data_IF_582689163807
#
_entry.id   IF_582689163807
#
_cell.length_a   1.000
_cell.length_b   1.000
_cell.length_c   1.000
_cell.angle_alpha   90.00
_cell.angle_beta   90.00
_cell.angle_gamma   90.00
#
_symmetry.space_group_name_H-M   'P 1'
#
loop_
_entity.id
_entity.type
_entity.pdbx_description
1 polymer ?
#
# COMPACT_ATOMS: atom_id res chain seq x y z
N UNK A 1 0.80 -1.36 -9.48
CA UNK A 1 1.91 0.06 -9.79
C UNK A 1 2.08 0.77 -8.56
N UNK A 2 2.93 1.09 -7.35
CA UNK A 2 2.50 1.84 -6.42
C UNK A 2 2.98 3.18 -7.03
N UNK A 3 3.42 3.73 -7.83
CA UNK A 3 4.28 4.96 -8.46
C UNK A 3 2.95 5.66 -9.31
N UNK A 4 2.26 4.74 -10.05
CA UNK A 4 1.39 4.95 -11.16
C UNK A 4 0.18 5.34 -10.52
N UNK A 5 -0.15 4.37 -9.77
CA UNK A 5 -1.33 4.73 -8.50
C UNK A 5 -1.39 6.01 -7.71
N UNK A 6 -0.35 5.97 -7.03
CA UNK A 6 0.05 7.51 -6.42
C UNK A 6 -0.18 9.01 -7.46
N UNK A 7 0.46 8.47 -8.53
CA UNK A 7 0.52 9.70 -9.77
C UNK A 7 -1.15 10.06 -10.21
N UNK A 8 -2.03 8.90 -10.64
CA UNK A 8 -2.86 9.01 -11.16
C UNK A 8 -4.31 9.57 -10.02
N UNK A 9 -4.17 9.14 -8.43
CA UNK A 9 -4.10 9.47 -7.08
C UNK A 9 -4.05 11.76 -7.42
N UNK A 10 -3.28 12.02 -7.74
CA UNK A 10 -2.72 13.23 -7.44
C UNK A 10 -3.57 13.71 -8.42
N UNK A 11 -3.31 13.73 -9.78
CA UNK A 11 -3.94 14.21 -10.98
C UNK A 11 -5.40 14.11 -11.07
N UNK A 12 -6.50 12.70 -10.55
CA UNK A 12 -7.49 12.77 -10.02
C UNK A 12 -7.90 13.96 -8.58
N UNK A 13 -7.30 14.24 -7.94
CA UNK A 13 -7.75 15.52 -7.06
C UNK A 13 -7.58 16.43 -7.65
N UNK A 14 -6.58 16.92 -8.29
CA UNK A 14 -6.37 17.95 -9.20
C UNK A 14 -7.67 18.24 -10.11
N UNK A 15 -7.65 17.08 -10.70
CA UNK A 15 -8.82 17.77 -11.63
C UNK A 15 -10.09 17.70 -11.13
N UNK A 16 -10.83 16.57 -9.86
CA UNK A 16 -11.97 17.48 -9.20
C UNK A 16 -11.96 18.50 -8.69
N UNK A 17 -10.93 18.69 -8.07
CA UNK A 17 -10.68 20.06 -7.60
C UNK A 17 -10.88 21.31 -8.54
N UNK A 18 -10.16 21.30 -9.96
CA UNK A 18 -10.68 22.05 -10.91
C UNK A 18 -11.96 22.18 -11.27
N UNK A 19 -12.84 21.03 -11.89
CA UNK A 19 -13.82 20.68 -12.03
C UNK A 19 -15.01 21.72 -11.26
N UNK A 20 -14.81 21.03 -9.43
CA UNK A 20 -15.44 21.55 -8.64
C UNK A 20 -15.35 23.36 -8.15
N UNK A 21 -14.35 23.95 -8.85
CA UNK A 21 -14.19 25.69 -8.71
C UNK A 21 -14.64 26.20 -9.93
N UNK A 22 -14.78 25.26 -11.10
CA UNK A 22 -15.55 25.58 -12.16
C UNK A 22 -16.58 25.77 -12.25
N UNK A 23 -17.02 24.59 -11.28
CA UNK A 23 -19.34 24.42 -11.24
C UNK A 23 -18.90 25.32 -10.11
N UNK A 24 -18.25 25.85 -9.10
CA UNK A 24 -18.41 27.04 -7.90
C UNK A 24 -18.62 28.04 -8.93
N UNK A 25 -18.08 28.40 -9.41
CA UNK A 25 -17.77 30.02 -10.24
C UNK A 25 -18.91 30.46 -11.35
N UNK A 26 -19.76 29.10 -11.92
CA UNK A 26 -20.88 28.66 -12.89
C UNK A 26 -21.90 29.11 -12.06
N UNK A 27 -22.00 28.62 -10.70
CA UNK A 27 -23.28 28.61 -9.87
C UNK A 27 -23.20 30.29 -8.96
N UNK A 28 -22.26 30.70 -9.02
CA UNK A 28 -21.90 31.91 -8.37
C UNK A 28 -22.09 33.03 -9.31
N UNK A 29 -21.48 32.99 -10.99
CA UNK A 29 -22.63 33.97 -12.00
C UNK A 29 -23.73 33.42 -12.41
N UNK A 30 -24.15 32.19 -12.06
CA UNK A 30 -25.59 31.92 -12.48
C UNK A 30 -26.53 32.51 -11.08
N UNK A 31 -26.09 32.52 -10.21
CA UNK A 31 -26.88 33.24 -9.17
C UNK A 31 -26.64 34.59 -9.22
N UNK A 32 -25.55 35.21 -9.69
CA UNK A 32 -26.17 36.77 -9.61
C UNK A 32 -26.26 37.53 -11.00
N UNK A 33 -26.68 36.65 -11.93
CA UNK A 33 -27.60 36.56 -13.15
C UNK A 33 -29.24 36.93 -12.84
N UNK A 34 -29.60 35.86 -11.95
CA UNK A 34 -31.07 35.63 -11.63
C UNK A 34 -30.98 36.78 -10.93
N UNK A 35 -29.99 37.31 -9.74
CA UNK A 35 -30.51 38.58 -8.88
C UNK A 35 -30.57 40.03 -9.73
N UNK A 36 -29.81 40.00 -10.60
CA UNK A 36 -29.57 41.28 -11.38
C UNK A 36 -30.25 41.41 -12.79
N UNK A 37 -30.56 40.69 -13.43
CA UNK A 37 -31.47 40.70 -14.25
C UNK A 37 -32.79 39.93 -14.36
N UNK A 38 -34.15 40.53 -15.05
CA UNK A 38 -35.05 39.41 -15.08
C UNK A 38 -35.13 38.07 -15.83
N UNK A 39 -33.99 37.73 -15.93
CA UNK A 39 -34.22 36.21 -17.18
C UNK A 39 -34.18 35.20 -16.57
N UNK A 40 -35.31 34.39 -16.96
CA UNK A 40 -35.21 33.06 -17.04
C UNK A 40 -34.27 32.06 -16.63
N UNK A 41 -33.54 32.13 -15.66
CA UNK A 41 -32.06 31.36 -15.63
C UNK A 41 -31.94 29.96 -14.96
N UNK A 42 -33.65 29.75 -15.00
CA UNK A 42 -34.22 27.92 -14.53
C UNK A 42 -33.33 27.37 -15.14
N UNK A 43 -33.43 27.61 -16.63
CA UNK A 43 -32.75 26.45 -18.34
C UNK A 43 -31.22 26.40 -17.79
N UNK A 44 -30.60 27.25 -17.04
CA UNK A 44 -29.47 27.16 -17.52
C UNK A 44 -28.90 25.84 -16.50
N UNK A 45 -28.24 24.80 -17.81
CA UNK A 45 -27.67 23.77 -17.37
C UNK A 45 -26.21 24.04 -16.51
N UNK A 46 -25.23 23.04 -15.79
CA UNK A 46 -23.74 23.16 -16.22
C UNK A 46 -23.37 22.59 -17.61
N UNK A 47 -22.27 23.44 -18.03
CA UNK A 47 -21.48 23.32 -19.57
C UNK A 47 -21.26 21.98 -19.24
N UNK A 48 -21.47 21.37 -20.72
CA UNK A 48 -21.50 19.70 -20.34
C UNK A 48 -19.70 19.65 -20.45
N UNK A 49 -18.96 20.22 -20.99
CA UNK A 49 -17.59 20.59 -20.66
C UNK A 49 -17.38 20.10 -19.24
N UNK A 50 -17.45 20.66 -18.02
CA UNK A 50 -17.84 20.88 -16.69
C UNK A 50 -17.68 18.86 -16.29
N UNK A 51 -19.20 18.64 -17.01
CA UNK A 51 -19.81 17.72 -16.09
C UNK A 51 -19.04 16.58 -16.45
N UNK A 52 -18.63 16.58 -17.92
CA UNK A 52 -17.58 15.41 -18.57
C UNK A 52 -16.37 15.35 -17.73
N UNK A 53 -15.50 16.96 -17.38
CA UNK A 53 -14.37 16.53 -16.46
C UNK A 53 -14.53 16.21 -14.93
N UNK A 54 -15.39 16.45 -14.85
CA UNK A 54 -15.94 15.64 -13.04
C UNK A 54 -16.39 14.44 -13.39
N UNK A 55 -16.67 13.85 -14.81
CA UNK A 55 -17.10 12.36 -15.00
C UNK A 55 -15.61 11.92 -14.75
N UNK A 56 -14.63 12.03 -15.78
CA UNK A 56 -13.10 11.83 -16.28
C UNK A 56 -12.42 11.56 -14.50
N UNK A 57 -12.97 13.05 -13.89
CA UNK A 57 -11.84 12.99 -12.52
C UNK A 57 -12.47 11.74 -11.59
N UNK A 58 -13.22 11.20 -11.19
CA UNK A 58 -13.65 10.01 -10.67
C UNK A 58 -13.32 8.68 -11.12
N UNK A 59 -13.98 8.90 -12.70
CA UNK A 59 -13.27 7.31 -13.49
C UNK A 59 -11.36 7.21 -12.97
N UNK A 60 -10.68 8.50 -13.30
CA UNK A 60 -9.37 8.39 -12.67
C UNK A 60 -9.51 7.99 -11.16
N UNK A 61 -10.21 8.45 -10.60
CA UNK A 61 -9.72 8.15 -8.89
C UNK A 61 -10.44 6.77 -8.52
N UNK A 62 -11.04 6.03 -9.70
CA UNK A 62 -11.75 4.71 -9.09
C UNK A 62 -10.43 3.97 -9.78
N UNK A 63 -10.24 4.15 -10.73
CA UNK A 63 -8.62 3.71 -11.60
C UNK A 63 -7.42 3.56 -10.63
N UNK A 64 -7.05 4.48 -9.95
CA UNK A 64 -6.21 5.08 -9.05
C UNK A 64 -6.29 3.78 -7.70
N UNK A 65 -7.36 4.00 -7.12
CA UNK A 65 -7.23 3.00 -6.26
C UNK A 65 -7.62 1.49 -6.69
N UNK A 66 -8.12 1.28 -7.37
CA UNK A 66 -8.02 -0.19 -7.84
C UNK A 66 -6.38 -0.46 -7.87
N UNK A 67 -5.75 -0.17 -8.86
CA UNK A 67 -3.93 -0.06 -9.10
C UNK A 67 -3.32 0.32 -7.86
N UNK A 68 -3.79 0.77 -7.19
CA UNK A 68 -3.09 1.11 -5.70
C UNK A 68 -3.05 -0.18 -4.73
N UNK A 69 -4.08 -1.04 -5.14
CA UNK A 69 -3.70 -3.23 -4.94
C UNK A 69 -2.72 -3.63 -5.05
N UNK A 70 -2.03 -3.65 -4.69
CA UNK A 70 -0.15 -4.42 -5.17
C UNK A 70 -0.90 -6.10 -4.76
N UNK A 71 -0.25 -6.98 -5.62
CA UNK A 71 0.18 -8.37 -5.29
C UNK A 71 1.10 -8.57 -4.16
N UNK A 72 0.34 -9.94 -3.22
CA UNK A 72 0.90 -10.16 -1.61
C UNK A 72 2.63 -10.45 -2.32
N UNK A 73 3.62 -9.43 -1.75
CA UNK A 73 4.55 -10.34 -1.98
C UNK A 73 5.47 -10.60 -0.17
N UNK A 74 6.14 -11.72 -0.05
CA UNK A 74 6.86 -11.77 0.98
C UNK A 74 8.05 -12.00 1.03
N UNK A 75 9.18 -11.77 1.81
CA UNK A 75 10.24 -12.52 2.00
C UNK A 75 10.44 -13.46 2.71
N UNK A 76 11.72 -14.34 2.21
CA UNK A 76 11.80 -15.95 3.25
C UNK A 76 12.39 -15.62 4.16
N UNK A 77 12.28 -15.65 5.31
CA UNK A 77 12.78 -15.90 6.54
C UNK A 77 14.31 -16.80 7.01
N UNK A 78 13.72 -17.84 6.19
CA UNK A 78 14.89 -18.92 6.60
C UNK A 78 15.47 -18.85 4.92
N UNK A 79 17.29 -19.16 5.35
CA UNK A 79 17.89 -19.32 4.42
C UNK A 79 18.41 -18.17 3.34
N UNK A 80 18.53 -18.33 1.75
CA UNK A 80 18.43 -17.14 0.96
C UNK A 80 17.72 -16.29 0.65
N UNK A 81 17.63 -15.01 0.94
CA UNK A 81 16.75 -14.19 0.09
C UNK A 81 15.72 -14.36 -0.34
N UNK A 82 14.88 -14.57 -0.73
CA UNK A 82 13.64 -14.66 -1.90
C UNK A 82 12.61 -14.27 -1.93
N UNK A 83 12.39 -13.47 -2.76
CA UNK A 83 10.82 -12.56 -2.99
C UNK A 83 9.52 -13.84 -3.04
N UNK A 84 8.71 -14.46 -2.53
CA UNK A 84 8.00 -15.18 -2.22
C UNK A 84 6.33 -14.42 -3.14
N UNK A 85 6.33 -14.51 -4.21
CA UNK A 85 5.03 -13.62 -4.98
C UNK A 85 3.58 -14.62 -4.65
N UNK A 86 3.23 -14.66 -3.77
CA UNK A 86 1.83 -14.96 -4.27
C UNK A 86 0.67 -14.17 -4.86
N UNK A 87 0.38 -14.39 -6.15
CA UNK A 87 -0.17 -13.81 -7.46
C UNK A 87 -2.03 -13.41 -7.03
N UNK A 88 -2.28 -13.20 -5.46
CA UNK A 88 -3.06 -12.65 -5.11
C UNK A 88 -3.21 -11.16 -4.44
N UNK A 89 -4.01 -10.88 -4.58
CA UNK A 89 -4.52 -9.42 -4.06
C UNK A 89 -4.95 -8.70 -2.29
N UNK A 90 -5.61 -10.02 -1.87
CA UNK A 90 -6.05 -10.29 -0.55
C UNK A 90 -5.79 -11.14 -0.10
N UNK A 91 -5.67 -10.98 1.15
CA UNK A 91 -5.59 -12.10 1.90
C UNK A 91 -6.33 -13.08 2.24
N UNK A 92 -6.28 -14.62 2.21
CA UNK A 92 -7.23 -15.42 2.28
C UNK A 92 -8.14 -15.28 4.05
N UNK A 93 -9.60 -15.40 4.17
CA UNK A 93 -9.95 -15.83 4.90
C UNK A 93 -10.36 -17.43 5.91
N UNK A 94 -10.11 -17.87 4.70
CA UNK A 94 -10.12 -19.68 5.06
C UNK A 94 -8.89 -19.83 6.11
N UNK A 95 -8.43 -20.06 8.01
CA UNK A 95 -7.71 -20.51 7.83
C UNK A 95 -6.37 -21.55 7.35
N UNK A 96 -7.13 -22.91 6.73
CA UNK A 96 -6.14 -23.56 6.17
C UNK A 96 -5.19 -23.26 5.37
N UNK A 97 -6.14 -22.24 4.66
CA UNK A 97 -5.25 -21.45 3.62
C UNK A 97 -4.82 -20.01 3.65
N UNK A 98 -4.88 -19.36 4.85
CA UNK A 98 -4.52 -18.07 5.42
C UNK A 98 -3.22 -18.84 5.55
N UNK A 99 -2.72 -20.12 6.65
CA UNK A 99 -1.70 -20.13 7.23
C UNK A 99 -0.58 -20.67 6.16
N UNK A 100 -0.78 -21.03 4.92
CA UNK A 100 -0.04 -21.36 3.71
C UNK A 100 1.22 -20.20 3.57
N UNK A 101 0.64 -19.20 3.34
CA UNK A 101 1.14 -18.02 3.10
C UNK A 101 2.88 -17.82 4.00
N UNK A 102 2.18 -18.16 5.58
CA UNK A 102 3.25 -18.02 6.97
C UNK A 102 4.52 -19.01 6.97
N UNK A 103 3.78 -20.30 6.14
CA UNK A 103 4.36 -21.44 6.20
C UNK A 103 5.53 -21.49 5.18
N UNK A 104 5.08 -20.74 3.72
CA UNK A 104 5.49 -20.55 2.78
C UNK A 104 6.92 -18.94 3.28
N UNK A 105 6.63 -18.45 4.08
CA UNK A 105 7.36 -17.44 3.97
C UNK A 105 8.57 -18.14 5.46
N UNK A 106 8.45 -19.08 6.20
CA UNK A 106 9.00 -20.06 7.10
C UNK A 106 8.50 -19.08 8.42
N UNK A 107 7.39 -18.40 8.76
CA UNK A 107 6.98 -18.00 9.73
C UNK A 107 6.07 -18.91 10.79
N UNK A 108 6.41 -18.80 12.09
CA UNK A 108 5.20 -20.06 12.69
C UNK A 108 4.45 -18.81 13.33
N UNK A 109 3.35 -18.78 13.48
CA UNK A 109 2.43 -17.49 13.67
C UNK A 109 2.24 -18.18 15.39
N UNK A 110 2.58 -19.26 15.54
CA UNK A 110 2.59 -19.43 17.33
C UNK A 110 4.00 -19.51 17.95
N UNK A 111 4.62 -18.57 17.57
CA UNK A 111 6.12 -18.85 17.61
C UNK A 111 6.71 -18.20 19.19
N UNK A 112 5.88 -17.80 20.09
CA UNK A 112 5.75 -17.28 21.22
C UNK A 112 5.45 -18.14 22.43
N UNK A 113 4.86 -19.47 21.40
CA UNK A 113 4.65 -20.60 22.46
C UNK A 113 5.66 -21.78 21.90
N UNK A 114 5.62 -21.69 20.48
CA UNK A 114 6.68 -23.00 20.36
C UNK A 114 7.89 -22.77 20.36
N UNK A 115 8.57 -21.29 20.35
CA UNK A 115 10.02 -21.37 20.26
C UNK A 115 10.40 -20.57 22.12
N UNK A 116 9.44 -20.39 23.03
CA UNK A 116 9.45 -19.95 24.41
C UNK A 116 10.98 -19.01 24.64
N UNK A 117 10.75 -17.70 23.58
CA UNK A 117 11.86 -16.79 23.73
C UNK A 117 12.20 -16.67 24.67
N UNK A 118 11.12 -16.34 26.27
CA UNK A 118 11.04 -16.49 27.53
C UNK A 118 12.11 -17.47 28.22
N UNK A 119 12.47 -18.62 28.00
CA UNK A 119 13.31 -19.86 27.96
C UNK A 119 14.25 -19.91 27.79
N UNK A 120 15.01 -19.01 26.90
CA UNK A 120 16.28 -19.43 26.22
C UNK A 120 17.34 -19.41 26.88
N UNK A 121 18.37 -20.59 27.12
CA UNK A 121 19.83 -20.51 27.50
C UNK A 121 20.65 -19.56 27.24
N UNK A 122 20.94 -18.56 27.61
CA UNK A 122 21.40 -17.56 27.25
C UNK A 122 22.87 -17.57 26.93
N UNK A 123 23.74 -18.80 27.91
CA UNK A 123 24.98 -19.48 28.19
C UNK A 123 25.27 -20.29 27.12
N UNK A 124 24.17 -21.24 26.51
CA UNK A 124 24.41 -22.32 25.43
C UNK A 124 24.31 -21.36 24.31
N UNK A 125 23.51 -20.12 24.04
CA UNK A 125 23.51 -19.05 23.18
C UNK A 125 24.81 -18.82 22.66
N UNK A 126 25.48 -17.74 23.48
CA UNK A 126 26.36 -17.17 23.54
C UNK A 126 28.01 -18.16 23.92
N UNK A 127 28.17 -19.45 24.28
CA UNK A 127 28.92 -20.44 23.31
C UNK A 127 28.52 -20.94 21.95
N UNK A 128 27.51 -20.88 21.41
CA UNK A 128 26.94 -20.84 19.86
C UNK A 128 27.56 -20.23 19.44
N UNK A 129 27.22 -18.98 19.70
CA UNK A 129 28.12 -17.63 19.06
C UNK A 129 29.02 -17.69 18.74
N UNK A 130 29.96 -18.08 20.10
CA UNK A 130 31.54 -18.30 20.16
C UNK A 130 32.08 -19.01 19.17
N UNK A 131 31.48 -20.25 19.26
CA UNK A 131 31.47 -21.29 17.98
C UNK A 131 32.05 -20.76 16.57
N UNK A 132 30.36 -19.78 16.22
CA UNK A 132 30.43 -19.96 14.95
C UNK A 132 31.05 -19.07 14.49
N UNK A 133 31.99 -17.40 15.47
CA UNK A 133 32.87 -16.56 15.08
C UNK A 133 34.19 -17.45 14.93
N UNK A 134 34.86 -18.13 15.51
CA UNK A 134 35.72 -19.09 15.28
C UNK A 134 36.16 -19.69 13.93
N UNK A 135 34.98 -20.18 13.73
CA UNK A 135 34.97 -20.99 12.28
C UNK A 135 34.25 -19.86 11.12
N UNK A 136 34.27 -18.80 11.42
CA UNK A 136 34.27 -17.63 10.48
C UNK A 136 35.29 -16.97 10.20
N UNK A 137 36.33 -16.47 11.45
CA UNK A 137 36.88 -15.60 11.15
C UNK A 137 38.21 -15.79 11.92
N UNK A 138 38.61 -17.12 11.55
CA UNK A 138 39.85 -18.16 12.15
C UNK A 138 40.94 -17.29 12.23
N UNK A 139 41.23 -16.19 11.58
CA UNK A 139 42.60 -15.31 11.81
C UNK A 139 42.77 -14.17 13.38
N UNK A 140 41.61 -14.29 13.45
CA UNK A 140 41.61 -13.35 14.27
C UNK A 140 41.37 -14.26 16.42
N UNK A 141 41.70 -15.15 15.90
CA UNK A 141 41.83 -15.96 17.18
C UNK A 141 42.80 -16.79 17.41
N UNK A 142 43.39 -16.75 16.15
CA UNK A 142 44.85 -18.03 15.64
C UNK A 142 46.33 -17.04 16.50
N UNK A 143 46.15 -15.77 16.75
CA UNK A 143 46.69 -14.58 17.17
C UNK A 143 47.01 -14.29 18.14
N UNK A 144 46.12 -15.06 19.43
CA UNK A 144 45.64 -14.56 20.52
C UNK A 144 46.14 -15.61 21.77
N UNK A 145 46.98 -16.65 21.52
CA UNK A 145 47.51 -17.25 22.35
C UNK A 145 48.98 -17.58 21.99
#
# INVERSE_FOLDING_TARGET
>A
MPLVSKALLVLAIFQLLHSGFSSHEFLTIKKRLVTQSNLDVAHLQLPKDVQLEAMSGVILLILSVFMSFSKLCYLSLGGKLKVLRVNEYLKEINMNKATSDKNLAGCNPYGEMCYTPNLVDVHAKREQVAQWNKIRDPELFAKKD
#
